data_IF_165575349454
#
_entry.id   IF_165575349454
#
_cell.length_a   1.000
_cell.length_b   1.000
_cell.length_c   1.000
_cell.angle_alpha   90.00
_cell.angle_beta   90.00
_cell.angle_gamma   90.00
#
_symmetry.space_group_name_H-M   'P 1'
#
loop_
_entity.id
_entity.type
_entity.pdbx_description
1 polymer ?
#
# COMPACT_ATOMS: atom_id res chain seq x y z
N UNK A 1 13.78 19.27 -19.21
CA UNK A 1 13.07 20.28 -18.90
C UNK A 1 12.92 19.95 -17.61
N UNK A 2 12.45 21.03 -16.89
CA UNK A 2 12.60 21.16 -15.33
C UNK A 2 11.51 21.36 -15.26
N UNK A 3 10.94 19.75 -15.10
CA UNK A 3 9.54 19.22 -14.17
C UNK A 3 9.63 19.88 -13.02
N UNK A 4 9.05 21.03 -12.56
CA UNK A 4 8.76 21.54 -10.98
C UNK A 4 7.57 20.67 -10.21
N UNK A 5 8.23 19.88 -9.43
CA UNK A 5 7.45 19.25 -8.65
C UNK A 5 6.89 19.51 -7.41
N UNK A 6 7.16 20.99 -7.14
CA UNK A 6 6.94 21.75 -5.73
C UNK A 6 5.66 21.50 -5.14
N UNK A 7 4.86 20.57 -5.95
CA UNK A 7 3.46 20.66 -5.24
C UNK A 7 3.30 19.23 -4.78
N UNK A 8 4.14 18.87 -4.72
CA UNK A 8 4.48 16.83 -4.09
C UNK A 8 4.82 17.16 -2.90
N UNK A 9 4.45 16.79 -1.86
CA UNK A 9 4.41 16.62 -0.59
C UNK A 9 4.56 15.30 -0.33
N UNK A 10 6.18 15.29 0.49
CA UNK A 10 6.85 14.25 0.79
C UNK A 10 6.18 14.01 2.68
N UNK A 11 5.30 12.55 2.90
CA UNK A 11 5.33 12.70 4.12
C UNK A 11 4.81 11.36 4.49
N UNK A 12 4.82 10.95 6.01
CA UNK A 12 4.61 9.12 6.34
C UNK A 12 3.12 8.80 5.62
N UNK A 13 2.89 8.18 5.32
CA UNK A 13 1.24 7.34 5.60
C UNK A 13 0.82 7.04 6.45
N UNK A 14 1.25 7.17 7.24
CA UNK A 14 0.33 7.28 8.78
C UNK A 14 -0.05 8.49 9.10
N UNK A 15 0.80 9.76 8.71
CA UNK A 15 -0.09 11.04 8.44
C UNK A 15 -1.28 11.54 7.70
N UNK A 16 -1.09 11.15 6.01
CA UNK A 16 -1.95 10.81 5.16
C UNK A 16 -3.20 10.30 5.33
N UNK A 17 -2.93 9.22 6.00
CA UNK A 17 -3.96 8.22 7.33
C UNK A 17 -4.43 8.59 8.03
N UNK A 18 -4.18 9.45 8.91
CA UNK A 18 -4.64 9.83 10.05
C UNK A 18 -5.38 11.62 9.14
N UNK A 19 -4.68 12.11 8.39
CA UNK A 19 -5.52 13.35 8.06
C UNK A 19 -7.11 13.28 7.35
N UNK A 20 -6.62 11.95 6.41
CA UNK A 20 -8.31 11.32 5.58
C UNK A 20 -8.98 11.32 7.12
N UNK A 21 -8.72 10.09 8.16
CA UNK A 21 -9.61 9.56 8.84
C UNK A 21 -9.99 10.59 9.99
N UNK A 22 -9.35 11.84 10.27
CA UNK A 22 -9.63 12.94 10.43
C UNK A 22 -10.65 13.77 10.38
N UNK A 23 -10.77 13.75 9.10
CA UNK A 23 -12.18 14.88 8.41
C UNK A 23 -11.67 15.79 7.81
N UNK A 24 -10.14 16.15 8.15
CA UNK A 24 -9.45 16.86 7.35
C UNK A 24 -9.07 17.13 5.81
N UNK A 25 -8.88 15.93 5.46
CA UNK A 25 -8.95 16.09 3.76
C UNK A 25 -10.11 15.04 3.20
N UNK A 26 -10.63 14.95 2.65
CA UNK A 26 -11.46 14.37 1.54
C UNK A 26 -10.14 13.60 0.51
N UNK A 27 -9.92 12.04 1.17
CA UNK A 27 -9.27 10.75 0.03
C UNK A 27 -10.01 10.26 -0.90
N UNK A 28 -9.88 9.63 -1.85
CA UNK A 28 -10.25 8.97 -2.92
C UNK A 28 -11.09 7.92 -1.99
N UNK A 29 -10.67 6.97 -1.25
CA UNK A 29 -11.62 6.18 -0.48
C UNK A 29 -12.57 6.73 0.06
N UNK A 30 -12.63 7.65 0.63
CA UNK A 30 -13.37 8.30 1.49
C UNK A 30 -14.29 8.74 0.39
N UNK A 31 -14.30 9.39 -0.49
CA UNK A 31 -14.69 9.85 -1.52
C UNK A 31 -15.33 8.89 -2.35
N UNK A 32 -15.21 7.27 -2.23
CA UNK A 32 -16.03 6.17 -3.14
C UNK A 32 -16.82 5.93 -1.94
N UNK A 33 -16.29 5.83 -0.17
CA UNK A 33 -17.45 5.64 0.79
C UNK A 33 -18.30 6.43 0.64
N UNK A 34 -18.15 7.91 0.75
CA UNK A 34 -18.80 8.66 0.37
C UNK A 34 -20.45 8.42 -0.83
N UNK A 35 -20.00 8.33 -2.14
CA UNK A 35 -20.67 7.93 -2.74
C UNK A 35 -21.57 6.53 -2.80
N UNK A 36 -20.62 5.87 -1.75
CA UNK A 36 -21.75 4.02 -1.66
C UNK A 36 -23.16 4.44 -0.85
N UNK A 37 -22.38 4.99 0.52
CA UNK A 37 -23.18 5.33 1.93
C UNK A 37 -22.47 6.54 2.39
N UNK A 38 -23.24 7.73 2.42
CA UNK A 38 -22.78 8.55 3.41
C UNK A 38 -22.88 8.51 4.91
N UNK A 39 -24.00 7.21 5.14
CA UNK A 39 -23.42 6.60 6.53
C UNK A 39 -22.85 5.91 6.98
N UNK A 40 -21.64 5.12 5.93
CA UNK A 40 -20.62 4.52 6.33
C UNK A 40 -19.47 5.34 6.51
N UNK A 41 -19.66 6.73 5.45
CA UNK A 41 -18.31 7.38 5.44
C UNK A 41 -18.37 8.30 6.57
N UNK A 42 -19.52 8.75 7.08
CA UNK A 42 -19.75 9.27 8.84
C UNK A 42 -19.23 8.48 10.18
N UNK A 43 -19.45 7.42 9.96
CA UNK A 43 -19.17 6.47 10.89
C UNK A 43 -17.81 6.05 10.46
N UNK A 44 -16.92 5.83 9.37
CA UNK A 44 -15.13 6.31 9.18
C UNK A 44 -14.57 7.06 9.92
N UNK A 45 -15.00 8.23 9.49
CA UNK A 45 -14.57 9.72 10.01
C UNK A 45 -14.98 10.02 11.37
N UNK A 46 -15.90 9.19 12.20
CA UNK A 46 -16.10 9.25 13.59
C UNK A 46 -15.47 7.92 14.24
N UNK A 47 -14.44 7.50 13.58
CA UNK A 47 -13.98 6.29 14.00
C UNK A 47 -15.23 5.49 15.15
N UNK A 48 -16.71 5.14 14.32
CA UNK A 48 -17.53 4.31 15.30
C UNK A 48 -17.34 2.66 14.07
N UNK A 49 -16.36 2.69 12.89
CA UNK A 49 -15.90 1.70 11.98
C UNK A 49 -14.04 1.29 12.14
N UNK A 50 -13.77 0.15 12.65
CA UNK A 50 -12.29 0.49 12.46
C UNK A 50 -12.04 0.13 10.85
N UNK A 51 -11.29 0.53 10.49
CA UNK A 51 -10.15 0.00 8.94
C UNK A 51 -10.28 -1.29 8.88
N UNK A 52 -10.72 -2.14 7.75
CA UNK A 52 -10.41 -3.48 7.68
C UNK A 52 -9.60 -3.83 6.90
N UNK A 53 -8.29 -4.44 8.25
CA UNK A 53 -7.00 -5.22 7.69
C UNK A 53 -7.41 -6.28 7.20
N UNK A 54 -6.87 -6.68 6.23
CA UNK A 54 -6.64 -8.18 5.64
C UNK A 54 -4.94 -8.32 5.31
N UNK A 55 -4.73 -9.51 4.82
CA UNK A 55 -3.72 -10.21 4.72
C UNK A 55 -3.63 -9.52 3.09
N UNK A 56 -4.48 -9.46 2.98
CA UNK A 56 -4.37 -9.32 0.83
C UNK A 56 -3.79 -7.84 0.87
N UNK A 57 -4.20 -6.89 1.88
CA UNK A 57 -4.18 -5.58 2.16
C UNK A 57 -2.68 -5.12 2.29
N UNK A 58 -1.84 -6.08 3.30
CA UNK A 58 -0.51 -5.97 3.76
C UNK A 58 0.08 -6.44 2.76
N UNK A 59 0.14 -7.53 2.29
CA UNK A 59 1.17 -8.43 0.98
C UNK A 59 0.80 -6.80 -0.29
N UNK A 60 -0.70 -6.00 -0.66
CA UNK A 60 -0.44 -5.15 -1.24
C UNK A 60 0.72 -4.06 -0.95
N UNK A 61 0.31 -3.42 0.03
CA UNK A 61 1.59 -2.41 0.56
C UNK A 61 2.95 -2.86 1.14
N UNK A 62 3.04 -4.30 1.33
CA UNK A 62 4.75 -4.54 1.28
C UNK A 62 4.81 -5.08 -0.44
N UNK A 63 4.27 -5.01 -1.54
CA UNK A 63 4.80 -5.37 -2.71
C UNK A 63 4.67 -3.80 -3.12
N UNK A 64 4.04 -2.89 -3.03
CA UNK A 64 3.96 -1.10 -3.29
C UNK A 64 5.81 -1.27 -2.67
N UNK A 65 5.51 -1.08 -0.84
CA UNK A 65 6.98 -0.56 -0.55
C UNK A 65 8.49 -0.94 -1.78
N UNK A 66 8.27 -2.70 -1.94
CA UNK A 66 9.41 -2.91 -2.55
C UNK A 66 9.31 -2.49 -4.05
N UNK A 67 8.43 -2.56 -5.02
CA UNK A 67 8.62 -2.25 -6.57
C UNK A 67 8.78 -0.62 -6.52
N UNK A 68 8.48 0.31 -5.87
CA UNK A 68 8.21 1.49 -6.16
C UNK A 68 9.32 2.41 -5.32
N UNK A 69 9.28 2.13 -3.79
CA UNK A 69 10.44 2.60 -2.82
C UNK A 69 11.48 1.69 -2.99
N UNK A 70 11.73 0.78 -3.36
CA UNK A 70 12.77 -0.33 -3.27
C UNK A 70 13.14 -0.85 -1.83
N UNK A 71 14.04 -1.87 -1.86
CA UNK A 71 14.49 -2.83 -1.02
C UNK A 71 14.87 -2.06 0.81
N UNK A 72 15.28 -0.79 0.78
CA UNK A 72 15.59 -0.14 1.92
C UNK A 72 14.34 0.03 2.69
N UNK A 73 13.49 1.26 2.02
CA UNK A 73 11.97 1.07 2.16
C UNK A 73 11.15 -0.14 3.43
N UNK A 74 11.75 -0.49 1.79
CA UNK A 74 10.61 -2.67 2.70
C UNK A 74 11.08 -2.99 4.04
N UNK A 75 12.73 -2.42 3.72
CA UNK A 75 12.99 -3.10 5.07
C UNK A 75 13.43 -2.32 6.51
N UNK A 76 12.78 -1.21 6.05
CA UNK A 76 12.66 0.23 7.52
C UNK A 76 11.05 -0.48 7.56
N UNK A 77 10.29 -1.44 7.16
CA UNK A 77 8.81 -1.20 7.46
C UNK A 77 8.43 -2.37 8.16
N UNK A 78 9.42 -3.79 7.09
CA UNK A 78 8.78 -4.63 7.08
C UNK A 78 9.74 -6.34 7.34
N UNK A 79 9.35 -7.56 7.73
CA UNK A 79 10.37 -8.01 8.46
C UNK A 79 10.13 -9.29 8.05
N UNK A 80 10.29 -10.00 7.24
CA UNK A 80 10.36 -11.37 6.71
C UNK A 80 10.85 -12.63 7.73
N UNK A 81 9.50 -13.07 8.22
CA UNK A 81 9.87 -14.13 9.10
C UNK A 81 8.46 -14.75 8.94
N UNK A 82 8.76 -16.30 9.53
CA UNK A 82 7.71 -17.12 9.34
C UNK A 82 7.08 -17.31 11.05
N UNK A 83 7.42 -16.43 12.13
CA UNK A 83 6.84 -16.33 13.52
C UNK A 83 8.16 -17.11 14.00
N UNK A 84 7.83 -17.59 15.67
CA UNK A 84 8.68 -17.99 16.59
C UNK A 84 8.75 -19.58 15.97
N UNK A 85 9.61 -20.24 16.75
CA UNK A 85 9.93 -21.62 15.97
C UNK A 85 9.32 -22.40 17.95
N UNK A 86 8.29 -23.32 17.41
CA UNK A 86 8.03 -24.35 18.62
C UNK A 86 9.36 -25.30 19.34
N UNK A 87 9.90 -24.88 20.22
CA UNK A 87 11.01 -25.85 20.64
C UNK A 87 11.03 -27.03 20.95
N UNK A 88 9.64 -27.34 20.94
CA UNK A 88 9.23 -28.79 20.82
C UNK A 88 9.24 -29.38 19.95
N UNK A 89 8.80 -29.22 18.75
CA UNK A 89 8.96 -29.99 17.17
C UNK A 89 9.21 -29.03 16.22
N UNK A 90 10.26 -27.99 16.21
CA UNK A 90 10.85 -27.53 14.93
C UNK A 90 10.46 -26.52 14.29
N UNK A 91 8.86 -26.67 14.35
CA UNK A 91 8.60 -25.88 12.97
C UNK A 91 7.64 -24.56 14.20
N UNK A 92 7.45 -23.44 12.97
CA UNK A 92 7.05 -21.91 13.54
C UNK A 92 5.91 -22.42 13.97
N UNK A 93 5.15 -21.51 14.94
CA UNK A 93 3.77 -21.54 15.72
C UNK A 93 2.80 -21.25 14.33
N UNK A 94 2.20 -21.63 14.51
CA UNK A 94 0.38 -21.37 13.90
C UNK A 94 0.06 -19.91 13.97
N UNK A 95 -0.38 -19.05 13.03
CA UNK A 95 -1.04 -17.43 13.41
C UNK A 95 -1.67 -17.62 13.96
N UNK A 96 -2.61 -18.46 14.44
CA UNK A 96 -3.89 -18.00 15.55
C UNK A 96 -3.54 -18.71 16.87
N UNK A 97 -2.41 -19.25 16.84
CA UNK A 97 -1.57 -19.51 18.66
C UNK A 97 -1.13 -17.97 19.89
N UNK A 98 -1.41 -18.64 20.31
CA UNK A 98 -1.04 -17.30 21.42
C UNK A 98 0.27 -17.24 21.62
N UNK A 99 1.44 -18.19 21.23
CA UNK A 99 2.76 -17.62 21.22
C UNK A 99 2.78 -16.83 20.46
N UNK A 100 2.39 -16.79 18.66
CA UNK A 100 2.48 -16.28 17.55
C UNK A 100 2.25 -14.68 17.97
N UNK A 101 0.85 -14.43 18.91
CA UNK A 101 0.19 -13.36 18.92
C UNK A 101 1.20 -12.52 19.81
N UNK A 102 1.78 -13.02 21.13
CA UNK A 102 2.18 -12.25 22.18
C UNK A 102 4.13 -11.73 21.16
N UNK A 103 4.34 -12.91 20.72
CA UNK A 103 5.45 -12.33 19.66
C UNK A 103 5.10 -11.53 18.62
N UNK A 104 4.03 -11.58 18.02
CA UNK A 104 3.81 -10.35 17.00
C UNK A 104 4.18 -8.62 18.19
N UNK A 105 3.36 -9.12 19.09
CA UNK A 105 3.10 -7.59 19.47
C UNK A 105 4.37 -7.28 20.06
N UNK A 106 5.56 -7.67 20.03
CA UNK A 106 7.01 -7.34 20.38
C UNK A 106 7.99 -7.00 19.20
N UNK A 107 6.84 -6.56 18.17
CA UNK A 107 7.81 -6.79 16.75
C UNK A 107 7.09 -5.35 16.61
N UNK A 108 8.29 -4.40 16.00
CA UNK A 108 8.39 -3.13 15.61
C UNK A 108 8.06 -2.36 14.29
N UNK A 109 7.90 -3.93 13.70
CA UNK A 109 7.46 -3.97 12.02
C UNK A 109 6.26 -4.48 11.96
N UNK A 110 6.10 -4.57 10.46
CA UNK A 110 4.82 -5.47 9.90
C UNK A 110 5.83 -7.00 9.16
N UNK A 111 4.88 -7.89 9.82
CA UNK A 111 5.42 -9.31 9.65
C UNK A 111 4.90 -9.51 8.30
N UNK A 112 6.11 -9.73 7.48
CA UNK A 112 5.86 -10.54 5.96
C UNK A 112 6.28 -12.37 5.68
N UNK A 113 5.09 -13.28 5.32
CA UNK A 113 5.97 -14.47 5.42
C UNK A 113 6.84 -14.83 4.38
N UNK A 114 8.04 -15.70 5.00
CA UNK A 114 8.77 -15.84 3.61
C UNK A 114 8.52 -16.36 1.93
N UNK A 115 7.07 -16.88 2.33
CA UNK A 115 5.98 -17.19 0.96
C UNK A 115 5.42 -16.00 0.60
N UNK A 116 5.13 -15.23 1.36
CA UNK A 116 4.67 -13.60 0.71
C UNK A 116 5.39 -12.98 0.20
N UNK A 117 7.16 -13.01 0.98
CA UNK A 117 8.15 -12.72 0.44
C UNK A 117 8.24 -13.01 -0.87
N UNK A 118 8.43 -14.04 -1.27
CA UNK A 118 9.27 -14.95 -2.29
C UNK A 118 7.50 -14.01 -3.32
N UNK A 119 6.81 -14.21 -3.13
CA UNK A 119 5.43 -13.66 -3.88
C UNK A 119 5.88 -12.16 -4.61
N UNK A 120 5.77 -11.76 -3.46
CA UNK A 120 6.33 -10.46 -3.67
C UNK A 120 8.12 -10.21 -4.69
N UNK A 121 8.85 -10.76 -4.36
CA UNK A 121 10.40 -10.69 -5.34
C UNK A 121 9.66 -11.40 -7.13
N UNK A 122 9.08 -12.21 -6.88
CA UNK A 122 8.20 -12.21 -8.28
C UNK A 122 7.52 -11.40 -8.51
N UNK A 123 6.67 -10.60 -8.46
CA UNK A 123 6.00 -9.44 -8.92
C UNK A 123 6.92 -8.14 -9.07
N UNK A 124 8.01 -7.91 -8.14
CA UNK A 124 9.16 -6.70 -8.38
C UNK A 124 9.91 -7.57 -10.15
N UNK A 125 10.63 -8.85 -10.14
CA UNK A 125 10.66 -9.68 -11.25
C UNK A 125 9.79 -8.97 -12.60
N UNK A 126 8.51 -9.05 -12.38
CA UNK A 126 7.75 -9.30 -13.71
C UNK A 126 7.46 -7.84 -13.83
N UNK A 127 7.47 -6.81 -12.94
CA UNK A 127 7.82 -5.12 -13.17
C UNK A 127 8.88 -4.84 -13.84
N UNK A 128 10.08 -5.60 -13.31
CA UNK A 128 11.24 -5.02 -13.74
C UNK A 128 11.83 -5.59 -15.23
N UNK A 129 11.02 -6.72 -15.60
CA UNK A 129 11.52 -6.91 -17.10
C UNK A 129 10.31 -6.60 -17.95
N UNK A 130 9.33 -6.30 -17.61
CA UNK A 130 8.32 -5.35 -18.48
C UNK A 130 8.44 -4.19 -19.18
N UNK A 131 9.08 -3.79 -20.33
CA UNK A 131 9.57 -2.92 -20.77
C UNK A 131 8.30 -1.46 -20.23
N UNK A 132 7.14 -1.42 -20.79
CA UNK A 132 6.48 -0.29 -20.63
C UNK A 132 6.64 -0.25 -18.93
N UNK A 133 6.24 -0.55 -18.00
CA UNK A 133 6.20 -0.85 -16.83
C UNK A 133 7.81 -0.02 -16.12
N UNK A 134 8.89 -0.57 -16.70
CA UNK A 134 10.29 0.28 -16.50
C UNK A 134 9.97 1.39 -16.84
N UNK A 135 9.96 1.47 -18.02
CA UNK A 135 9.63 3.41 -18.64
C UNK A 135 8.83 3.99 -18.01
N UNK A 136 7.62 3.37 -17.08
CA UNK A 136 6.34 4.26 -16.63
C UNK A 136 6.98 4.77 -15.35
N UNK A 137 7.87 3.60 -14.81
CA UNK A 137 9.04 3.62 -13.54
C UNK A 137 9.99 4.02 -13.28
N UNK A 138 10.50 4.15 -14.27
CA UNK A 138 11.83 5.28 -14.69
C UNK A 138 11.36 7.38 -14.54
N UNK A 139 12.31 8.12 -13.77
CA UNK A 139 12.64 8.93 -13.62
C UNK A 139 10.86 9.67 -12.66
N UNK A 140 10.98 9.15 -11.64
CA UNK A 140 9.69 9.46 -10.80
C UNK A 140 9.89 9.63 -9.54
N UNK A 141 9.02 9.87 -8.68
CA UNK A 141 8.88 10.01 -7.23
C UNK A 141 7.66 8.81 -6.81
N UNK A 142 8.03 8.15 -6.07
CA UNK A 142 6.76 7.25 -5.22
C UNK A 142 6.15 8.09 -3.97
N UNK A 143 4.83 7.24 -4.20
CA UNK A 143 4.01 8.17 -2.63
C UNK A 143 3.78 9.40 -2.78
N UNK A 144 3.69 9.98 -3.48
CA UNK A 144 4.06 11.70 -3.42
C UNK A 144 2.55 12.21 -2.97
N UNK A 145 2.17 12.93 -1.89
CA UNK A 145 1.12 13.47 -1.47
C UNK A 145 0.50 14.71 -2.38
N UNK A 146 -0.67 15.00 -2.84
CA UNK A 146 -0.76 16.29 -3.61
C UNK A 146 -2.16 16.24 -2.84
N UNK A 147 -2.48 17.97 -2.68
CA UNK A 147 -3.53 18.56 -1.58
C UNK A 147 -3.80 19.64 -2.80
N UNK A 148 -5.35 19.62 -2.85
CA UNK A 148 -6.36 20.80 -3.42
C UNK A 148 -7.67 21.26 -2.71
N UNK A 149 -7.61 22.11 -3.27
CA UNK A 149 -9.60 22.28 -2.27
C UNK A 149 -10.25 22.30 -3.93
N UNK A 150 -10.68 21.14 -4.04
CA UNK A 150 -12.01 20.84 -4.81
C UNK A 150 -13.83 21.15 -4.59
N UNK A 151 -14.06 22.15 -4.73
CA UNK A 151 -15.70 22.84 -4.90
C UNK A 151 -15.74 23.39 -3.49
N UNK A 152 -14.60 23.57 -2.65
CA UNK A 152 -14.51 24.24 -1.33
C UNK A 152 -14.71 23.15 -0.24
N UNK A 153 -14.06 21.78 -0.61
CA UNK A 153 -13.90 20.50 0.48
C UNK A 153 -12.36 20.46 0.05
N UNK A 154 -11.55 20.58 1.28
CA UNK A 154 -9.81 20.21 0.98
C UNK A 154 -9.82 18.25 0.48
N UNK A 155 -9.58 18.11 -0.53
CA UNK A 155 -8.89 16.72 -0.95
C UNK A 155 -7.89 16.48 -0.98
N UNK A 156 -7.24 15.16 -0.72
CA UNK A 156 -5.83 14.48 -0.86
C UNK A 156 -5.93 13.64 -1.61
N UNK A 157 -4.66 13.14 -2.55
CA UNK A 157 -4.31 12.45 -3.01
C UNK A 157 -3.11 11.77 -2.51
N UNK A 158 -2.67 10.34 -2.91
CA UNK A 158 -0.89 9.46 -2.20
C UNK A 158 -1.38 8.83 -3.60
N UNK A 159 -0.12 9.28 -4.36
CA UNK A 159 -0.11 8.37 -6.26
C UNK A 159 1.40 7.81 -5.49
N UNK A 160 0.73 6.38 -6.10
CA UNK A 160 1.66 5.50 -6.28
C UNK A 160 2.74 5.78 -6.81
N UNK A 161 2.66 6.38 -8.02
CA UNK A 161 4.18 6.82 -9.09
C UNK A 161 3.84 8.15 -9.32
N UNK A 162 4.74 9.21 -9.50
CA UNK A 162 4.45 10.22 -10.28
C UNK A 162 5.80 10.29 -11.07
N UNK A 163 5.60 10.01 -12.14
CA UNK A 163 6.34 10.09 -13.65
C UNK A 163 6.22 11.61 -14.72
N UNK A 164 7.10 12.51 -14.32
CA UNK A 164 7.28 13.69 -14.85
C UNK A 164 6.74 13.52 -16.39
N UNK A 165 6.91 13.27 -17.34
CA UNK A 165 6.54 12.58 -18.32
C UNK A 165 5.49 12.23 -19.16
N UNK A 166 5.06 11.33 -18.15
CA UNK A 166 3.71 9.97 -18.30
C UNK A 166 2.53 10.49 -17.74
N UNK A 167 3.10 11.24 -16.85
CA UNK A 167 1.94 11.37 -15.79
C UNK A 167 1.38 10.16 -14.19
N UNK A 168 0.43 10.25 -13.76
CA UNK A 168 0.01 9.50 -12.46
C UNK A 168 0.69 7.71 -13.15
N UNK A 169 1.28 6.82 -12.62
CA UNK A 169 1.07 5.54 -12.40
C UNK A 169 0.56 4.88 -11.07
N UNK A 170 -0.22 4.11 -11.33
CA UNK A 170 -0.96 3.41 -10.27
C UNK A 170 -0.99 1.71 -10.13
N UNK A 171 -0.13 0.90 -9.53
CA UNK A 171 0.38 0.12 -9.41
C UNK A 171 -0.33 -1.19 -8.63
N UNK A 172 -1.61 -1.86 -9.36
CA UNK A 172 -2.29 -3.25 -8.67
C UNK A 172 -1.76 -4.13 -8.56
N UNK A 173 -2.03 -4.80 -7.52
CA UNK A 173 -1.84 -6.36 -7.68
C UNK A 173 -3.12 -7.11 -7.70
N UNK A 174 -3.00 -8.04 -8.25
CA UNK A 174 -4.53 -8.75 -8.30
C UNK A 174 -4.65 -10.48 -8.36
N UNK A 175 -5.89 -10.46 -8.35
CA UNK A 175 -5.92 -12.26 -8.56
C UNK A 175 -6.28 -12.81 -9.47
N UNK A 176 -6.71 -12.23 -10.70
CA UNK A 176 -6.83 -12.79 -12.00
C UNK A 176 -7.52 -11.34 -13.51
N UNK A 177 -6.84 -12.18 -14.36
CA UNK A 177 -7.15 -11.36 -15.18
C UNK A 177 -8.40 -10.64 -15.98
N UNK A 178 -9.45 -11.20 -14.90
CA UNK A 178 -11.51 -11.18 -15.46
C UNK A 178 -12.03 -10.49 -14.58
N UNK A 179 -12.28 -8.73 -15.54
CA UNK A 179 -13.14 -7.73 -15.06
C UNK A 179 -12.32 -7.17 -13.82
N UNK A 180 -12.61 -6.02 -13.32
CA UNK A 180 -12.29 -5.09 -12.67
C UNK A 180 -11.67 -5.94 -11.33
N UNK A 181 -10.61 -5.87 -11.21
CA UNK A 181 -9.78 -6.03 -9.79
C UNK A 181 -9.71 -6.95 -9.34
N UNK A 182 -9.69 -8.13 -9.13
CA UNK A 182 -9.61 -8.58 -8.62
C UNK A 182 -8.62 -9.93 -8.93
N UNK A 183 -7.24 -9.64 -8.69
CA UNK A 183 -6.23 -10.97 -9.54
C UNK A 183 -5.20 -10.84 -7.94
N UNK A 184 -4.83 -12.05 -7.94
CA UNK A 184 -3.71 -12.61 -7.01
C UNK A 184 -2.50 -12.51 -7.39
N UNK A 185 -2.15 -12.52 -8.86
CA UNK A 185 -1.04 -13.12 -10.16
C UNK A 185 -0.47 -12.09 -10.91
N UNK A 186 -1.08 -11.10 -11.15
CA UNK A 186 -0.98 -10.28 -12.04
C UNK A 186 -0.37 -8.41 -11.66
N UNK A 187 0.04 -7.90 -12.12
CA UNK A 187 0.87 -6.61 -11.87
C UNK A 187 0.21 -5.52 -12.95
N UNK A 188 -0.81 -4.66 -12.47
CA UNK A 188 -1.09 -3.96 -13.55
C UNK A 188 -0.72 -2.05 -13.12
N UNK A 189 0.06 -1.51 -14.42
CA UNK A 189 0.38 -0.69 -13.92
C UNK A 189 -0.53 0.52 -15.08
N UNK A 190 -1.46 1.33 -14.56
CA UNK A 190 -1.86 2.55 -15.26
C UNK A 190 -1.46 3.84 -15.38
N UNK A 191 -1.79 4.36 -16.39
CA UNK A 191 -1.65 5.23 -16.60
C UNK A 191 -2.77 6.36 -16.90
#
# INVERSE_FOLDING_TARGET
MNTNTDFIIHEPAESYHFRSRSGEYMSSHLLADFRESPALYYKEITGQIDPKESAAFTLGRAAHSLILEGRHAFDRDYIVCNGPVNPRTGEPFGKTTKAYADWLEEQDREVISEKDFAFIMKLQAAVCVHPEAVKLLANGEAEGVVRACCNGVPCQIRMDWFNPEYGLVDLKTCDSQIGRASCRESVFVYV
#
